data_IF_819133276939
#
_entry.id   IF_819133276939
#
_cell.length_a   1.000
_cell.length_b   1.000
_cell.length_c   1.000
_cell.angle_alpha   90.00
_cell.angle_beta   90.00
_cell.angle_gamma   90.00
#
_symmetry.space_group_name_H-M   'P 1'
#
loop_
_entity.id
_entity.type
_entity.pdbx_description
1 polymer ?
#
# COMPACT_ATOMS: atom_id res chain seq x y z
N UNK A 1 10.92 -7.23 -11.79
CA UNK A 1 11.39 -6.76 -10.05
C UNK A 1 10.23 -7.58 -9.21
N UNK A 2 10.45 -7.75 -8.03
CA UNK A 2 9.52 -8.13 -6.88
C UNK A 2 8.97 -6.52 -6.17
N UNK A 3 8.30 -6.71 -6.31
CA UNK A 3 7.43 -5.61 -5.21
C UNK A 3 8.41 -5.06 -4.13
N UNK A 4 9.43 -5.85 -3.61
CA UNK A 4 10.03 -5.33 -2.02
C UNK A 4 10.76 -4.32 -2.60
N UNK A 5 11.51 -4.52 -3.95
CA UNK A 5 12.44 -3.52 -4.87
C UNK A 5 12.08 -2.16 -5.05
N UNK A 6 10.56 -2.13 -5.44
CA UNK A 6 9.81 -1.15 -5.43
C UNK A 6 9.27 -0.44 -4.60
N UNK A 7 9.17 -0.82 -2.98
CA UNK A 7 8.72 -0.15 -2.36
C UNK A 7 9.00 1.44 -1.74
N UNK A 8 10.16 1.48 -1.69
CA UNK A 8 10.05 3.00 -1.51
C UNK A 8 9.59 3.53 -3.13
N UNK A 9 9.90 3.79 -3.85
CA UNK A 9 9.53 4.35 -4.91
C UNK A 9 7.60 4.38 -4.75
N UNK A 10 7.02 3.21 -4.32
CA UNK A 10 5.74 3.58 -4.49
C UNK A 10 5.16 4.37 -2.92
N UNK A 11 6.50 4.29 -2.04
CA UNK A 11 6.20 5.35 -1.16
C UNK A 11 6.23 6.90 -1.13
N UNK A 12 7.12 6.96 -2.01
CA UNK A 12 7.47 8.21 -2.72
C UNK A 12 6.60 8.89 -3.73
N UNK A 13 5.96 8.24 -4.63
CA UNK A 13 4.92 8.44 -5.30
C UNK A 13 3.53 8.76 -4.61
N UNK A 14 3.28 7.99 -3.36
CA UNK A 14 2.16 7.98 -2.36
C UNK A 14 2.28 9.65 -2.02
N UNK A 15 4.04 9.79 -1.67
CA UNK A 15 4.01 11.34 -1.09
C UNK A 15 3.37 12.21 -1.76
N UNK A 16 4.00 12.09 -3.26
CA UNK A 16 3.49 13.21 -4.11
C UNK A 16 2.28 13.24 -4.10
N UNK A 17 1.31 12.09 -4.05
CA UNK A 17 -0.27 12.23 -4.46
C UNK A 17 -0.36 12.79 -2.98
N UNK A 18 -0.20 13.40 -1.68
CA UNK A 18 -0.41 13.93 -0.33
C UNK A 18 -0.78 12.25 0.41
N UNK A 19 -0.28 11.34 -0.03
CA UNK A 19 -0.80 10.05 0.66
C UNK A 19 0.49 10.06 1.50
N UNK A 20 -0.02 8.67 2.84
CA UNK A 20 0.69 8.28 3.38
C UNK A 20 1.01 6.58 3.96
N UNK A 21 1.74 6.01 2.71
CA UNK A 21 2.62 4.99 2.82
C UNK A 21 3.00 4.10 4.16
N UNK A 22 2.17 3.34 4.77
CA UNK A 22 3.05 1.94 5.78
C UNK A 22 3.12 0.54 5.32
N UNK A 23 4.48 -0.07 5.40
CA UNK A 23 4.62 -1.62 4.95
C UNK A 23 4.95 -1.70 6.42
N UNK A 24 4.49 -2.80 7.05
CA UNK A 24 5.21 -3.63 8.20
C UNK A 24 5.63 -5.27 8.29
N UNK A 25 6.21 -5.63 8.88
CA UNK A 25 6.13 -6.84 9.22
C UNK A 25 5.68 -7.24 10.71
N UNK A 26 4.93 -8.39 11.45
CA UNK A 26 4.81 -8.38 12.51
C UNK A 26 5.13 -9.79 12.97
N UNK A 27 6.16 -10.10 13.65
CA UNK A 27 6.73 -11.35 13.79
C UNK A 27 6.49 -11.77 14.45
N UNK A 28 5.34 -11.43 15.32
CA UNK A 28 4.78 -12.07 16.42
C UNK A 28 3.10 -12.95 16.18
N UNK A 29 3.09 -12.24 14.64
CA UNK A 29 2.01 -13.62 14.01
C UNK A 29 2.14 -14.26 13.28
N UNK A 30 1.61 -15.18 13.59
CA UNK A 30 2.29 -16.56 13.18
C UNK A 30 1.17 -16.78 11.74
N UNK A 31 -0.02 -15.98 11.28
CA UNK A 31 -1.10 -15.63 10.30
C UNK A 31 -0.88 -14.49 9.73
N UNK A 32 -0.79 -14.23 8.56
CA UNK A 32 -0.72 -12.61 8.08
C UNK A 32 0.03 -11.65 8.59
N UNK A 33 1.63 -11.91 8.82
CA UNK A 33 2.53 -11.27 9.08
C UNK A 33 2.16 -9.48 8.78
N UNK A 34 2.02 -9.70 7.77
CA UNK A 34 2.28 -8.13 6.29
C UNK A 34 1.12 -7.52 6.83
N UNK A 35 1.34 -6.18 6.63
CA UNK A 35 0.59 -5.18 7.08
C UNK A 35 1.13 -4.14 6.17
N UNK A 36 -0.42 -3.41 4.96
CA UNK A 36 0.20 -2.60 4.15
C UNK A 36 -1.27 -1.66 4.60
N UNK A 37 -0.74 -0.29 4.90
CA UNK A 37 -1.91 1.13 5.14
C UNK A 37 -1.39 2.07 4.34
N UNK A 38 -2.72 2.53 3.55
CA UNK A 38 -2.10 3.87 3.05
C UNK A 38 -3.49 4.41 3.32
N UNK A 39 -2.91 6.00 3.69
CA UNK A 39 -4.24 7.07 4.80
C UNK A 39 -3.48 8.50 3.88
N UNK A 40 -4.33 9.43 4.27
CA UNK A 40 -4.09 10.67 3.98
C UNK A 40 -5.51 11.34 3.33
N UNK A 41 -4.87 12.80 3.57
CA UNK A 41 -6.44 13.70 3.55
C UNK A 41 -7.15 13.51 2.47
N UNK A 42 -6.68 13.00 0.92
CA UNK A 42 -7.53 12.76 -0.20
C UNK A 42 -8.46 11.36 -0.15
N UNK A 43 -8.38 10.74 1.11
CA UNK A 43 -8.96 9.30 1.61
C UNK A 43 -10.25 10.07 2.24
N UNK A 44 -10.39 11.28 2.47
CA UNK A 44 -11.33 11.95 2.83
C UNK A 44 -11.68 11.24 4.54
N UNK A 45 -10.16 11.48 5.14
CA UNK A 45 -9.61 11.02 6.65
C UNK A 45 -10.18 8.91 6.77
N UNK A 46 -10.74 8.32 5.94
CA UNK A 46 -10.40 7.41 5.53
C UNK A 46 -8.78 6.43 5.35
N UNK A 47 -8.68 5.12 5.64
CA UNK A 47 -7.41 4.34 4.89
C UNK A 47 -7.64 3.11 4.72
N UNK A 48 -6.56 2.63 3.35
CA UNK A 48 -7.03 1.29 3.04
C UNK A 48 -5.94 0.54 3.48
N UNK A 49 -6.40 -0.37 4.66
CA UNK A 49 -5.49 -1.60 5.25
C UNK A 49 -5.97 -3.20 4.72
N UNK A 50 -4.30 -3.85 4.51
CA UNK A 50 -4.35 -4.60 4.14
C UNK A 50 -3.64 -5.78 4.96
N UNK A 51 -3.79 -6.99 5.21
CA UNK A 51 -3.02 -8.12 6.56
C UNK A 51 -2.79 -8.89 5.37
N UNK A 52 -1.87 -9.73 5.43
CA UNK A 52 -1.21 -10.92 3.87
C UNK A 52 -0.33 -11.63 4.83
N UNK A 53 -0.27 -12.99 4.04
CA UNK A 53 0.76 -13.74 4.28
C UNK A 53 2.17 -13.35 3.56
N UNK A 54 2.22 -12.30 2.79
CA UNK A 54 3.10 -11.72 1.85
C UNK A 54 2.76 -10.10 1.45
N UNK A 55 3.96 -10.10 0.97
CA UNK A 55 4.31 -8.52 0.78
C UNK A 55 3.22 -8.23 -0.35
N UNK A 56 3.90 -8.63 -1.44
CA UNK A 56 3.34 -8.96 -2.91
C UNK A 56 1.85 -8.84 -2.63
N UNK A 57 1.34 -9.95 -2.22
CA UNK A 57 -0.35 -9.75 -1.77
C UNK A 57 -0.81 -8.90 -1.24
N UNK A 58 -0.40 -8.03 -0.18
CA UNK A 58 -1.12 -6.74 0.49
C UNK A 58 -0.76 -5.89 -0.46
N UNK A 59 0.20 -5.49 -1.20
CA UNK A 59 0.64 -4.35 -1.77
C UNK A 59 -0.63 -4.17 -3.18
N UNK A 60 0.09 -5.85 -3.73
CA UNK A 60 -1.74 -5.78 -4.96
C UNK A 60 -2.87 -5.25 -4.71
N UNK A 61 -3.61 -6.09 -3.64
CA UNK A 61 -4.36 -5.66 -2.79
C UNK A 61 -4.81 -3.81 -2.36
N UNK A 62 -3.73 -3.14 -1.75
CA UNK A 62 -3.58 -1.81 -1.53
C UNK A 62 -3.94 -1.34 -2.81
N UNK A 63 -3.64 -1.32 -4.14
CA UNK A 63 -3.07 -0.59 -5.38
C UNK A 63 -4.01 -0.58 -5.95
N UNK A 64 -4.84 -1.94 -5.78
CA UNK A 64 -6.09 -2.04 -6.34
C UNK A 64 -7.08 -1.52 -5.59
N UNK A 65 -7.35 -1.27 -4.48
CA UNK A 65 -8.01 -0.42 -3.97
C UNK A 65 -7.73 0.89 -3.73
N UNK A 66 -6.45 1.44 -4.37
CA UNK A 66 -5.85 2.93 -4.51
C UNK A 66 -6.44 3.09 -5.84
N UNK A 67 -6.55 2.12 -7.03
CA UNK A 67 -6.96 2.66 -8.09
C UNK A 67 -8.46 2.81 -8.47
N UNK A 68 -9.22 1.61 -7.83
CA UNK A 68 -10.56 1.94 -7.90
C UNK A 68 -11.08 3.39 -7.63
N UNK A 69 -10.47 4.31 -6.51
CA UNK A 69 -10.24 5.61 -5.88
C UNK A 69 -10.12 6.72 -6.95
N UNK A 70 -8.63 6.74 -7.82
CA UNK A 70 -7.52 7.32 -8.21
C UNK A 70 -7.58 6.58 -9.50
N UNK A 71 -8.11 6.14 -10.63
CA UNK A 71 -7.66 5.79 -11.10
C UNK A 71 -6.84 6.10 -12.50
N UNK A 72 -6.97 7.77 -12.76
CA UNK A 72 -6.13 8.49 -13.57
C UNK A 72 -4.43 8.40 -12.76
N UNK A 73 -4.34 8.34 -11.45
CA UNK A 73 -3.22 9.09 -11.03
C UNK A 73 -2.52 7.43 -10.36
N UNK A 74 -2.63 6.27 -10.75
CA UNK A 74 -1.87 5.08 -10.43
C UNK A 74 -1.42 4.26 -11.48
N UNK A 75 -0.90 4.70 -12.47
CA UNK A 75 -0.32 4.35 -14.14
C UNK A 75 0.94 4.30 -13.42
N UNK A 76 0.93 3.51 -12.33
CA UNK A 76 2.47 2.91 -12.34
C UNK A 76 2.88 1.44 -13.36
N UNK A 77 3.59 2.02 -14.09
CA UNK A 77 3.38 0.63 -15.31
C UNK A 77 4.76 -0.52 -15.09
#
# INVERSE_FOLDING_TARGET
MGWDECVPELLAHLGEMGLVGIVKIDGEREHRPWTVVISGGRLDGASIKVDGNSLDYCLRHAITALRERFPDELALG
#
